data_IF_945855267372
#
_entry.id   IF_945855267372
#
_cell.length_a   1.000
_cell.length_b   1.000
_cell.length_c   1.000
_cell.angle_alpha   90.00
_cell.angle_beta   90.00
_cell.angle_gamma   90.00
#
_symmetry.space_group_name_H-M   'P 1'
#
loop_
_entity.id
_entity.type
_entity.pdbx_description
1 polymer ?
#
# COMPACT_ATOMS: atom_id res chain seq x y z
N UNK A 1 7.99 -3.87 8.38
CA UNK A 1 8.43 -4.86 8.13
C UNK A 1 7.92 -6.35 9.04
N UNK A 2 8.04 -6.05 10.02
CA UNK A 2 7.88 -7.23 10.86
C UNK A 2 6.20 -8.18 10.38
N UNK A 3 5.35 -7.63 10.12
CA UNK A 3 4.19 -8.22 9.24
C UNK A 3 4.17 -8.79 7.99
N UNK A 4 5.04 -8.20 7.32
CA UNK A 4 5.32 -9.00 5.74
C UNK A 4 6.38 -10.12 6.39
N UNK A 5 7.07 -10.13 7.38
CA UNK A 5 7.90 -11.13 7.65
C UNK A 5 7.13 -12.32 8.10
N UNK A 6 6.25 -11.91 9.22
CA UNK A 6 5.40 -13.40 9.48
C UNK A 6 4.45 -13.62 8.12
N UNK A 7 3.88 -12.91 7.63
CA UNK A 7 2.94 -13.64 6.57
C UNK A 7 3.56 -14.47 5.52
N UNK A 8 4.66 -14.03 5.28
CA UNK A 8 5.58 -14.71 4.34
C UNK A 8 6.11 -15.80 4.78
N UNK A 9 6.64 -15.94 6.07
CA UNK A 9 6.82 -17.24 7.19
C UNK A 9 5.71 -18.22 7.39
N UNK A 10 4.49 -17.61 7.37
CA UNK A 10 3.33 -18.25 7.06
C UNK A 10 3.17 -19.37 5.89
N UNK A 11 3.40 -18.38 4.57
CA UNK A 11 3.06 -18.56 3.23
C UNK A 11 4.01 -19.81 2.84
N UNK A 12 5.59 -19.70 3.64
CA UNK A 12 6.31 -20.63 3.26
C UNK A 12 5.87 -21.73 4.13
N UNK A 13 5.49 -21.63 5.67
CA UNK A 13 5.18 -23.32 6.28
C UNK A 13 3.98 -23.83 5.85
N UNK A 14 2.70 -23.20 5.76
CA UNK A 14 1.69 -23.38 5.27
C UNK A 14 1.54 -23.95 3.63
N UNK A 15 2.35 -23.03 2.89
CA UNK A 15 1.87 -23.49 1.58
C UNK A 15 3.32 -23.98 0.50
N UNK A 16 4.30 -23.73 1.21
CA UNK A 16 5.68 -24.41 0.70
C UNK A 16 6.34 -23.83 -0.19
N UNK A 17 5.87 -22.36 -0.52
CA UNK A 17 6.03 -21.69 -1.23
C UNK A 17 7.99 -21.05 -0.83
N UNK A 18 8.99 -21.19 -1.78
CA UNK A 18 10.44 -20.55 -1.11
C UNK A 18 9.99 -19.15 -0.78
N UNK A 19 11.54 -18.87 -0.29
CA UNK A 19 11.27 -17.46 0.18
C UNK A 19 11.48 -16.47 -0.76
N UNK A 20 12.27 -16.33 -2.06
CA UNK A 20 12.27 -15.73 -3.12
C UNK A 20 10.89 -15.35 -3.82
N UNK A 21 9.79 -16.53 -3.53
CA UNK A 21 8.99 -16.49 -4.33
C UNK A 21 7.96 -15.83 -3.42
N UNK A 22 7.94 -15.98 -1.95
CA UNK A 22 7.11 -15.59 -1.27
C UNK A 22 7.61 -13.63 -1.10
N UNK A 23 8.51 -13.45 -0.95
CA UNK A 23 9.06 -12.05 -1.04
C UNK A 23 8.52 -11.36 -1.97
N UNK A 24 8.32 -12.10 -3.32
CA UNK A 24 7.89 -11.19 -4.86
C UNK A 24 6.36 -11.08 -4.95
N UNK A 25 5.64 -11.53 -3.19
CA UNK A 25 4.28 -11.25 -3.81
C UNK A 25 3.74 -10.01 -2.23
N UNK A 26 5.05 -9.45 -2.06
CA UNK A 26 4.96 -8.23 -1.36
C UNK A 26 5.54 -6.89 -1.83
N UNK A 27 4.80 -5.90 -2.14
CA UNK A 27 4.91 -4.44 -2.76
C UNK A 27 5.31 -3.40 -1.33
N UNK A 28 6.06 -3.33 -1.08
CA UNK A 28 6.56 -2.40 0.07
C UNK A 28 6.44 -0.72 -0.47
N UNK A 29 5.65 -0.08 0.13
CA UNK A 29 5.70 1.39 -0.27
C UNK A 29 6.08 1.83 1.38
N UNK A 30 6.83 3.15 1.03
CA UNK A 30 7.59 4.10 2.30
C UNK A 30 7.34 5.73 2.07
N UNK A 31 7.88 6.27 2.69
CA UNK A 31 7.68 7.79 2.34
C UNK A 31 8.92 8.35 1.16
N UNK A 32 9.52 7.18 0.02
CA UNK A 32 10.39 7.55 -0.86
C UNK A 32 9.81 6.60 -1.62
N UNK A 33 8.45 6.07 -1.80
CA UNK A 33 7.82 5.23 -2.41
C UNK A 33 7.99 3.79 -2.44
N UNK A 34 7.69 2.96 -3.74
CA UNK A 34 7.75 1.70 -3.69
C UNK A 34 9.54 1.26 -3.43
N UNK A 35 9.61 0.33 -3.22
CA UNK A 35 11.12 -0.29 -2.91
C UNK A 35 11.23 -1.71 -3.90
N UNK A 36 12.02 -0.44 -5.07
CA UNK A 36 12.34 -1.78 -5.81
C UNK A 36 14.00 -1.32 -6.77
N UNK A 37 14.46 -0.19 -5.75
CA UNK A 37 16.45 -0.12 -5.90
C UNK A 37 16.55 0.36 -4.85
N UNK A 38 17.79 0.80 -4.41
CA UNK A 38 18.28 1.15 -3.68
C UNK A 38 18.52 2.55 -3.88
N UNK A 39 16.91 3.70 -3.09
CA UNK A 39 17.32 5.14 -3.32
C UNK A 39 18.70 5.94 -2.46
N UNK A 40 18.82 5.13 -1.71
CA UNK A 40 20.54 5.80 -1.01
C UNK A 40 20.91 4.74 -0.11
N UNK A 41 22.67 4.92 -0.27
CA UNK A 41 23.33 3.72 1.07
C UNK A 41 22.53 4.19 2.27
N UNK A 42 21.65 5.25 2.48
CA UNK A 42 21.87 5.51 3.75
C UNK A 42 20.39 4.84 4.15
N UNK A 43 19.73 4.35 3.82
CA UNK A 43 18.07 3.62 3.75
C UNK A 43 18.59 2.08 3.79
N UNK A 44 19.87 1.57 3.40
CA UNK A 44 20.06 0.29 2.85
C UNK A 44 19.85 -0.78 4.43
N UNK A 45 18.96 -1.21 4.79
CA UNK A 45 18.14 -1.20 5.82
C UNK A 45 18.21 -2.89 5.52
N UNK A 46 19.34 -3.57 6.33
CA UNK A 46 18.98 -5.53 5.35
C UNK A 46 18.11 -6.09 5.95
N UNK A 47 16.68 -5.98 6.61
CA UNK A 47 15.46 -6.41 6.29
C UNK A 47 14.75 -6.15 5.78
N UNK A 48 14.82 -4.52 4.59
CA UNK A 48 14.22 -4.30 3.29
C UNK A 48 14.27 -4.45 2.17
N UNK A 49 15.72 -5.12 2.13
CA UNK A 49 16.30 -5.53 0.74
C UNK A 49 15.34 -7.04 0.10
N UNK A 50 15.70 -7.13 1.43
CA UNK A 50 14.83 -9.22 0.62
C UNK A 50 13.15 -8.93 -0.16
N UNK A 51 12.87 -7.30 0.02
CA UNK A 51 11.47 -7.16 -0.16
C UNK A 51 11.57 -6.28 -1.62
N UNK A 52 12.91 -6.04 -1.84
CA UNK A 52 12.57 -4.96 -2.91
C UNK A 52 12.75 -6.17 -4.44
N UNK A 53 11.70 -5.01 -4.84
CA UNK A 53 11.49 -5.72 -6.29
C UNK A 53 12.49 -5.64 -7.43
N UNK A 54 12.43 -6.46 -8.20
CA UNK A 54 13.32 -7.00 -9.03
C UNK A 54 13.76 -5.80 -10.20
N UNK A 55 15.15 -5.48 -10.60
CA UNK A 55 14.84 -4.19 -11.42
C UNK A 55 14.31 -4.63 -12.85
N UNK A 56 14.15 -6.02 -13.27
CA UNK A 56 13.34 -6.26 -14.46
C UNK A 56 11.95 -5.73 -14.79
N UNK A 57 11.46 -5.04 -13.05
CA UNK A 57 10.13 -4.61 -13.22
C UNK A 57 9.27 -3.85 -14.14
N UNK A 58 11.52 -3.11 -13.77
CA UNK A 58 11.32 -1.84 -15.22
C UNK A 58 10.24 0.06 -14.25
N UNK A 59 10.06 -0.86 -12.34
CA UNK A 59 9.38 0.71 -12.22
C UNK A 59 10.25 2.09 -12.30
N UNK A 60 11.10 2.07 -12.88
CA UNK A 60 11.59 3.48 -13.57
C UNK A 60 10.68 4.47 -14.43
N UNK A 61 9.93 3.54 -15.02
CA UNK A 61 9.19 3.80 -16.30
C UNK A 61 7.90 4.61 -15.76
N UNK A 62 7.82 4.53 -14.29
CA UNK A 62 6.39 5.29 -13.80
C UNK A 62 6.79 5.76 -12.31
N UNK A 63 7.94 6.30 -12.35
CA UNK A 63 8.53 7.68 -11.51
C UNK A 63 7.80 8.71 -11.53
N UNK A 64 6.88 9.52 -10.97
CA UNK A 64 6.50 10.49 -10.95
C UNK A 64 6.96 11.89 -9.96
N UNK A 65 6.33 12.74 -9.68
CA UNK A 65 6.10 14.03 -8.29
C UNK A 65 5.77 13.42 -7.38
N UNK A 66 6.13 13.34 -6.18
CA UNK A 66 5.81 12.75 -4.94
C UNK A 66 4.39 14.07 -4.91
N UNK A 67 3.40 13.39 -4.78
CA UNK A 67 2.02 14.56 -4.06
C UNK A 67 2.11 15.33 -3.49
N UNK A 68 2.63 15.31 -2.31
CA UNK A 68 2.88 16.29 -1.16
C UNK A 68 4.26 17.00 -1.95
N UNK A 69 4.71 17.02 -3.23
CA UNK A 69 5.83 17.87 -3.42
C UNK A 69 5.53 18.72 -4.82
N UNK A 70 4.05 18.07 -5.18
CA UNK A 70 4.01 18.48 -6.26
C UNK A 70 3.04 20.41 -5.92
N UNK A 71 2.75 20.12 -4.83
CA UNK A 71 2.16 21.37 -4.50
C UNK A 71 3.18 22.85 -4.16
N UNK A 72 2.99 23.53 -4.90
CA UNK A 72 3.50 25.24 -4.86
C UNK A 72 3.06 26.40 -4.76
N UNK A 73 3.04 26.96 -3.72
CA UNK A 73 2.38 28.09 -3.38
C UNK A 73 2.98 29.29 -3.59
N UNK A 74 2.71 30.55 -3.82
CA UNK A 74 3.79 31.43 -4.11
C UNK A 74 4.29 31.81 -2.68
N UNK A 75 6.40 32.14 -2.23
CA UNK A 75 6.24 32.27 -1.27
C UNK A 75 7.02 30.83 -0.37
N UNK A 76 6.39 29.99 -0.88
CA UNK A 76 7.55 28.47 -0.21
C UNK A 76 8.69 28.60 -0.18
N UNK A 77 9.16 27.86 1.02
CA UNK A 77 11.00 27.37 1.10
C UNK A 77 11.06 26.44 -0.37
N UNK A 78 12.12 26.41 -1.05
CA UNK A 78 12.58 25.45 -2.06
C UNK A 78 12.43 23.68 -1.33
N UNK A 79 11.54 23.40 -1.36
CA UNK A 79 11.55 21.25 -1.04
C UNK A 79 12.47 20.68 -2.07
N UNK A 80 12.73 19.51 -1.67
CA UNK A 80 13.89 19.01 -2.48
C UNK A 80 12.61 17.98 -2.95
N UNK A 81 12.36 18.02 -4.49
CA UNK A 81 11.12 17.47 -5.53
C UNK A 81 12.03 15.94 -5.14
N UNK A 82 10.94 15.01 -4.43
CA UNK A 82 11.40 13.48 -4.64
C UNK A 82 10.51 13.15 -5.77
N UNK A 83 11.22 11.90 -6.56
CA UNK A 83 10.56 11.40 -7.54
C UNK A 83 10.51 9.81 -7.41
N UNK A 84 9.16 9.36 -7.15
CA UNK A 84 9.34 8.02 -6.84
C UNK A 84 7.94 7.44 -7.45
N UNK A 85 7.63 6.02 -7.09
CA UNK A 85 6.63 5.49 -7.36
C UNK A 85 5.29 5.70 -6.24
N UNK A 86 4.60 6.04 -6.51
CA UNK A 86 3.62 6.20 -5.34
C UNK A 86 2.73 4.69 -5.32
N UNK A 87 1.65 4.90 -3.82
CA UNK A 87 1.07 3.90 -3.69
C UNK A 87 -0.30 3.87 -4.79
N UNK A 88 -0.93 4.84 -5.16
CA UNK A 88 -1.42 4.87 -6.46
C UNK A 88 -0.99 4.28 -7.63
N UNK A 89 -0.12 4.00 -8.12
CA UNK A 89 0.65 3.40 -9.48
C UNK A 89 1.03 2.53 -9.13
N UNK A 90 1.84 2.66 -7.64
CA UNK A 90 1.74 0.60 -7.88
C UNK A 90 0.42 0.31 -7.49
N UNK A 91 -0.84 0.17 -6.73
CA UNK A 91 -1.55 -0.61 -6.98
C UNK A 91 -2.37 -0.58 -7.72
N UNK A 92 -2.41 0.13 -9.13
CA UNK A 92 -2.73 0.06 -10.64
C UNK A 92 -1.83 -1.09 -11.16
N UNK A 93 -0.59 -1.26 -11.26
CA UNK A 93 0.62 -1.67 -11.57
C UNK A 93 0.13 -3.21 -11.20
N UNK A 94 0.15 -3.56 -9.68
CA UNK A 94 0.10 -4.45 -9.25
C UNK A 94 -1.03 -5.87 -8.59
N UNK A 95 -2.42 -4.52 -9.15
CA UNK A 95 -3.33 -4.82 -8.49
C UNK A 95 -3.79 -6.30 -7.32
N UNK A 96 -3.26 -5.50 -5.98
CA UNK A 96 -3.14 -6.45 -4.74
C UNK A 96 -4.68 -6.43 -4.61
N UNK A 97 -4.52 -8.47 -3.74
CA UNK A 97 -5.62 -8.60 -2.96
C UNK A 97 -6.06 -7.74 -1.74
N UNK A 98 -4.43 -8.01 -1.11
CA UNK A 98 -4.35 -7.49 0.44
C UNK A 98 -3.38 -6.28 0.51
N UNK A 99 -4.53 -5.29 1.23
CA UNK A 99 -3.47 -3.43 1.34
C UNK A 99 -3.34 -3.46 3.08
N UNK A 100 -2.12 -3.69 3.67
CA UNK A 100 -2.37 -3.23 4.96
C UNK A 100 -1.26 -1.53 5.06
N UNK A 101 -2.33 -0.95 5.93
CA UNK A 101 -1.52 0.37 5.90
C UNK A 101 -0.94 0.17 7.65
N UNK A 102 0.50 0.57 8.24
CA UNK A 102 1.15 0.53 9.26
C UNK A 102 2.01 1.78 9.23
N UNK A 103 1.83 2.62 8.72
CA UNK A 103 2.48 3.93 8.06
C UNK A 103 2.49 4.89 8.66
N UNK A 104 1.85 5.41 9.59
CA UNK A 104 0.67 6.35 10.19
C UNK A 104 0.71 7.29 9.67
N UNK A 105 0.56 6.99 7.96
CA UNK A 105 0.05 8.73 7.22
C UNK A 105 -1.31 8.54 7.00
N UNK A 106 -1.32 9.47 8.06
CA UNK A 106 -3.22 9.38 7.82
C UNK A 106 -3.56 9.70 6.27
N UNK A 107 -4.69 9.12 6.16
CA UNK A 107 -5.58 9.25 4.48
C UNK A 107 -4.78 8.83 3.35
N UNK A 108 -3.54 8.09 3.59
CA UNK A 108 -3.04 7.49 2.62
C UNK A 108 -3.85 6.67 1.78
N UNK A 109 -4.62 6.01 2.32
CA UNK A 109 -5.54 5.37 1.60
C UNK A 109 -7.02 5.68 0.84
N UNK A 110 -6.36 6.95 -0.32
CA UNK A 110 -7.37 7.64 -0.57
C UNK A 110 -8.63 6.82 -1.63
N UNK A 111 -9.59 7.58 -2.00
CA UNK A 111 -10.76 7.06 -2.68
C UNK A 111 -9.88 6.49 -3.94
N UNK A 112 -9.16 6.95 -4.40
CA UNK A 112 -8.70 6.69 -5.96
C UNK A 112 -7.95 5.41 -5.51
N UNK A 113 -7.74 5.34 -4.23
CA UNK A 113 -6.18 4.13 -4.51
C UNK A 113 -7.33 2.94 -4.09
N UNK A 114 -8.35 3.04 -3.29
CA UNK A 114 -9.55 2.34 -2.63
C UNK A 114 -10.13 1.60 -3.69
N UNK A 115 -10.68 2.60 -4.44
CA UNK A 115 -11.04 2.01 -5.43
C UNK A 115 -10.62 1.29 -7.36
N UNK A 116 -8.86 2.17 -7.20
CA UNK A 116 -8.24 1.41 -7.97
C UNK A 116 -8.12 -0.11 -7.98
N UNK A 117 -7.61 -0.58 -6.84
CA UNK A 117 -7.51 -1.61 -6.04
C UNK A 117 -9.12 -2.94 -6.50
N UNK A 118 -10.44 -2.43 -5.68
CA UNK A 118 -11.52 -2.63 -6.19
C UNK A 118 -12.17 -3.32 -7.37
N UNK A 119 -12.33 -1.90 -8.29
CA UNK A 119 -12.26 -1.76 -9.41
C UNK A 119 -11.63 -3.12 -10.18
N UNK A 120 -9.92 -3.37 -9.97
CA UNK A 120 -9.15 -4.25 -10.91
C UNK A 120 -9.19 -5.71 -10.19
N UNK A 121 -9.85 -5.85 -8.91
CA UNK A 121 -10.04 -7.02 -8.64
C UNK A 121 -11.88 -7.26 -9.49
N UNK A 122 -12.41 -6.59 -8.75
CA UNK A 122 -13.53 -6.65 -9.38
C UNK A 122 -13.88 -6.80 -11.36
N UNK A 123 -12.81 -6.40 -12.40
CA UNK A 123 -12.52 -7.13 -13.53
C UNK A 123 -11.57 -7.82 -13.45
N UNK A 124 -10.63 -8.67 -12.75
CA UNK A 124 -10.12 -10.20 -12.82
C UNK A 124 -11.03 -11.11 -12.49
N UNK A 125 -11.60 -10.84 -11.13
CA UNK A 125 -12.19 -11.82 -10.30
C UNK A 125 -13.38 -11.19 -9.86
N UNK A 126 -14.73 -11.24 -10.59
CA UNK A 126 -16.03 -10.66 -9.77
C UNK A 126 -16.04 -11.52 -8.32
N UNK A 127 -15.87 -12.54 -7.62
CA UNK A 127 -15.51 -13.38 -6.53
C UNK A 127 -14.72 -13.06 -5.60
N UNK A 128 -13.57 -12.18 -6.01
CA UNK A 128 -12.44 -11.36 -5.31
C UNK A 128 -12.86 -10.27 -4.79
N UNK A 129 -12.56 -10.31 -3.37
CA UNK A 129 -12.83 -9.47 -2.02
C UNK A 129 -11.63 -8.71 -2.08
N UNK A 130 -11.56 -7.39 -1.75
CA UNK A 130 -10.59 -6.58 -1.28
C UNK A 130 -10.34 -6.78 0.35
N UNK A 131 -9.12 -7.14 0.22
CA UNK A 131 -8.75 -6.81 1.89
C UNK A 131 -7.75 -6.07 2.24
N UNK A 132 -8.53 -4.48 3.08
CA UNK A 132 -7.95 -3.79 3.66
C UNK A 132 -7.76 -3.29 5.01
N UNK A 133 -6.76 -3.24 4.87
CA UNK A 133 -6.68 -3.37 6.66
C UNK A 133 -5.40 -1.91 7.40
N UNK A 134 -6.25 -0.57 7.57
CA UNK A 134 -5.41 0.44 8.00
C UNK A 134 -5.36 -0.13 9.63
N UNK A 135 -4.12 -0.22 9.87
CA UNK A 135 -3.94 -0.66 11.53
C UNK A 135 -3.40 0.54 11.98
N UNK A 136 -2.96 1.90 11.63
CA UNK A 136 -2.44 2.79 11.96
C UNK A 136 -3.07 3.46 12.95
N UNK A 137 -2.18 3.61 14.44
CA UNK A 137 -3.27 3.85 15.62
C UNK A 137 -2.51 5.09 16.39
N UNK A 138 -3.25 5.68 17.27
CA UNK A 138 -4.47 6.39 17.65
C UNK A 138 -5.21 6.47 16.48
N UNK A 139 -6.84 6.13 16.13
CA UNK A 139 -7.71 6.23 15.19
C UNK A 139 -7.35 7.70 13.89
N UNK A 140 -7.22 8.94 14.50
CA UNK A 140 -6.76 9.67 13.77
C UNK A 140 -5.71 9.42 12.73
N UNK A 141 -4.97 8.85 12.70
CA UNK A 141 -3.94 8.30 12.10
C UNK A 141 -3.74 6.91 10.96
N UNK A 142 -5.22 7.01 11.36
CA UNK A 142 -5.90 5.80 10.12
C UNK A 142 -5.54 5.97 8.90
N UNK A 143 -5.39 5.29 8.33
CA UNK A 143 -4.73 5.21 6.13
C UNK A 143 -6.14 5.40 5.57
N UNK A 144 -7.02 5.16 6.46
CA UNK A 144 -8.84 5.14 5.81
C UNK A 144 -10.01 5.11 6.91
N UNK A 145 -11.01 5.76 6.98
CA UNK A 145 -11.87 5.30 7.57
C UNK A 145 -12.76 3.76 7.30
N UNK A 146 -12.81 2.90 8.14
CA UNK A 146 -13.64 1.77 7.34
C UNK A 146 -15.18 1.72 7.20
N UNK A 147 -15.56 3.24 7.22
CA UNK A 147 -16.89 3.58 6.47
C UNK A 147 -16.26 3.96 5.18
N UNK A 148 -15.34 4.88 5.17
CA UNK A 148 -14.92 5.23 4.02
C UNK A 148 -14.77 3.92 2.56
N UNK A 149 -14.10 3.37 3.41
CA UNK A 149 -13.40 1.94 2.68
C UNK A 149 -14.63 1.41 2.43
N UNK A 150 -15.55 0.92 3.04
CA UNK A 150 -16.49 -0.09 2.75
C UNK A 150 -17.66 0.71 1.58
N UNK A 151 -17.93 1.96 1.88
CA UNK A 151 -18.54 3.23 0.78
C UNK A 151 -17.92 3.01 -0.16
N UNK A 152 -16.14 3.12 -0.42
CA UNK A 152 -15.61 3.17 -2.11
C UNK A 152 -15.63 2.00 -2.43
N UNK A 153 -16.08 0.34 -1.89
CA UNK A 153 -15.91 -0.75 -2.28
C UNK A 153 -17.37 -0.93 -3.11
N UNK A 154 -18.22 -0.36 -2.30
CA UNK A 154 -19.66 -1.05 -2.25
C UNK A 154 -19.93 -1.74 -1.32
N UNK A 155 -19.53 -1.83 -0.34
CA UNK A 155 -19.34 -3.25 0.41
C UNK A 155 -18.64 -4.03 0.27
N UNK A 156 -17.40 -4.40 -0.31
CA UNK A 156 -17.17 -5.71 -1.02
C UNK A 156 -16.32 -6.07 -0.45
N UNK A 157 -15.30 -4.45 0.68
CA UNK A 157 -13.98 -4.85 1.12
C UNK A 157 -14.28 -5.92 2.65
N UNK A 158 -13.53 -6.69 3.03
CA UNK A 158 -12.89 -7.19 4.26
C UNK A 158 -12.33 -6.27 4.55
N UNK A 159 -12.63 -5.92 6.19
CA UNK A 159 -11.76 -4.46 6.91
C UNK A 159 -11.12 -5.07 8.21
N UNK A 160 -10.48 -4.57 8.71
CA UNK A 160 -9.89 -4.85 10.11
C UNK A 160 -9.07 -3.81 10.01
N UNK A 161 -9.36 -3.15 11.54
CA UNK A 161 -8.57 -1.96 11.91
C UNK A 161 -7.86 -2.27 13.42
N UNK A 162 -6.64 -1.24 13.00
CA UNK A 162 -6.09 -1.11 14.49
C UNK A 162 -6.48 -0.19 15.69
N UNK A 163 -7.48 0.28 15.34
CA UNK A 163 -7.83 1.56 16.69
C UNK A 163 -10.29 1.16 16.67
N UNK A 164 -10.30 0.92 17.47
CA UNK A 164 -11.56 0.72 17.53
C UNK A 164 -12.56 1.66 16.47
N UNK A 165 -13.43 1.27 16.15
CA UNK A 165 -14.59 1.92 15.34
C UNK A 165 -15.86 1.31 15.53
N UNK A 166 -16.99 2.46 15.43
CA UNK A 166 -18.29 1.92 15.49
C UNK A 166 -18.71 1.03 14.34
N UNK A 167 -19.93 0.15 14.32
CA UNK A 167 -20.23 -0.09 13.28
C UNK A 167 -20.83 0.42 12.26
N UNK A 168 -20.57 -0.06 10.58
CA UNK A 168 -20.89 0.77 9.72
C UNK A 168 -22.20 0.28 8.83
N UNK A 169 -23.15 0.90 9.06
CA UNK A 169 -24.07 0.79 8.65
C UNK A 169 -24.00 1.18 6.84
N UNK A 170 -24.23 0.12 5.98
CA UNK A 170 -24.30 0.24 4.75
C UNK A 170 -25.65 0.35 3.95
N UNK A 171 -26.13 1.27 3.40
CA UNK A 171 -27.55 0.92 2.63
C UNK A 171 -27.27 -0.05 1.41
N UNK A 172 -28.01 -1.01 1.94
CA UNK A 172 -28.38 -2.50 0.85
C UNK A 172 -29.50 -2.32 -0.12
#
# INVERSE_FOLDING_TARGET
MGIAVQIRDAMITADGVSRDAANLRFWMVDREGLLYHVVSAEIDLPHQKEFYRPASEKWDEIIRVGADDASTWEGATPKKIRRRVELLDTVKEVKPTVLIGCSTASGAFTEEVVKAMAEALQQEDPGTKPIIMPLSNPGKLVEAKPEDVLRWTGGRALVATGSPFGNVNMDT
#
